data_IF_863755675019
#
_entry.id   IF_863755675019
#
_cell.length_a   1.000
_cell.length_b   1.000
_cell.length_c   1.000
_cell.angle_alpha   90.00
_cell.angle_beta   90.00
_cell.angle_gamma   90.00
#
_symmetry.space_group_name_H-M   'P 1'
#
loop_
_entity.id
_entity.type
_entity.pdbx_description
1 polymer ?
#
# COMPACT_ATOMS: atom_id res chain seq x y z
N UNK A 1 48.20 2.19 54.64
CA UNK A 1 47.48 3.64 55.68
C UNK A 1 46.08 4.02 55.01
N UNK A 2 45.36 3.37 55.99
CA UNK A 2 44.75 4.42 57.41
C UNK A 2 43.85 5.19 56.29
N UNK A 3 42.76 5.29 56.18
CA UNK A 3 41.30 6.01 56.31
C UNK A 3 41.43 6.65 57.49
N UNK A 4 40.67 8.11 57.66
CA UNK A 4 40.02 8.36 58.81
C UNK A 4 39.23 9.44 58.05
N UNK A 5 37.61 8.81 58.60
CA UNK A 5 36.61 10.14 59.40
C UNK A 5 36.34 11.90 58.27
N UNK A 6 35.33 11.58 57.81
CA UNK A 6 34.02 12.32 58.75
C UNK A 6 33.99 13.77 59.04
N UNK A 7 33.30 13.71 58.32
CA UNK A 7 31.85 15.06 59.13
C UNK A 7 30.89 15.33 58.01
N UNK A 8 29.47 15.46 58.44
CA UNK A 8 28.42 15.34 58.35
C UNK A 8 27.99 17.21 57.55
N UNK A 9 26.94 17.70 56.64
CA UNK A 9 25.95 18.54 57.01
C UNK A 9 24.73 18.45 56.18
N UNK A 10 23.85 18.65 56.75
CA UNK A 10 22.45 17.75 56.21
C UNK A 10 22.20 18.74 55.65
N UNK A 11 21.04 18.41 54.47
CA UNK A 11 20.00 18.97 54.13
C UNK A 11 19.29 18.47 53.70
N UNK A 12 17.91 18.68 53.64
CA UNK A 12 16.96 17.77 52.91
C UNK A 12 16.41 18.79 52.74
N UNK A 13 14.84 18.52 52.07
CA UNK A 13 14.41 18.42 50.66
C UNK A 13 13.97 19.43 49.63
N UNK A 14 13.98 19.67 48.86
CA UNK A 14 13.18 20.20 47.17
C UNK A 14 12.96 19.69 46.23
N UNK A 15 11.93 18.31 46.71
CA UNK A 15 11.09 18.52 45.47
C UNK A 15 10.24 19.00 44.48
N UNK A 16 11.28 19.07 43.26
CA UNK A 16 10.35 19.80 42.48
C UNK A 16 10.20 18.73 41.64
N UNK A 17 8.98 18.35 41.85
CA UNK A 17 7.86 17.90 40.70
C UNK A 17 8.65 18.02 39.68
N UNK A 18 9.36 17.50 38.25
CA UNK A 18 8.98 17.50 37.23
C UNK A 18 7.99 16.43 36.68
N UNK A 19 6.63 17.43 36.51
CA UNK A 19 5.85 16.56 35.84
C UNK A 19 6.16 15.93 34.65
N UNK A 20 5.61 14.45 34.36
CA UNK A 20 5.56 14.11 33.14
C UNK A 20 4.57 14.96 32.00
N UNK A 21 5.91 15.71 31.17
CA UNK A 21 4.44 16.08 29.85
C UNK A 21 4.41 14.95 29.22
N UNK A 22 3.32 14.83 29.48
CA UNK A 22 2.46 13.50 28.87
C UNK A 22 2.57 14.69 27.37
N UNK A 23 3.72 14.11 26.24
CA UNK A 23 3.67 14.03 25.14
C UNK A 23 2.43 13.66 24.93
N UNK A 24 1.17 14.31 24.28
CA UNK A 24 0.24 13.67 23.56
C UNK A 24 0.74 13.36 22.36
N UNK A 25 1.04 11.62 22.30
CA UNK A 25 0.98 10.89 21.19
C UNK A 25 -0.30 11.01 20.23
N UNK A 26 -0.48 12.08 19.78
CA UNK A 26 -1.76 11.92 18.33
C UNK A 26 -1.73 10.64 17.34
N UNK A 27 -1.65 9.72 18.53
CA UNK A 27 -1.98 8.23 17.45
C UNK A 27 -3.42 9.13 16.67
N UNK A 28 -3.31 9.67 15.63
CA UNK A 28 -4.56 9.45 14.50
C UNK A 28 -4.00 8.13 13.92
N UNK A 29 -4.75 7.09 14.83
CA UNK A 29 -5.32 5.82 14.03
C UNK A 29 -5.80 6.15 13.24
N UNK A 30 -5.24 6.29 11.73
CA UNK A 30 -6.45 6.44 10.69
C UNK A 30 -7.32 5.03 10.40
N UNK A 31 -8.23 5.10 10.52
CA UNK A 31 -8.64 3.87 10.16
C UNK A 31 -8.29 3.24 9.07
N UNK A 32 -8.33 1.73 8.98
CA UNK A 32 -8.44 1.07 8.40
C UNK A 32 -8.84 1.50 7.29
N UNK A 33 -8.08 1.48 6.28
CA UNK A 33 -9.21 1.79 5.17
C UNK A 33 -9.59 0.73 4.53
N UNK A 34 -10.75 0.92 4.83
CA UNK A 34 -11.73 -0.98 3.91
C UNK A 34 -11.13 -0.62 2.60
N UNK A 35 -10.24 -2.06 2.23
CA UNK A 35 -10.20 -2.38 1.07
C UNK A 35 -11.54 -2.13 0.33
N UNK A 36 -11.29 -1.34 -0.73
CA UNK A 36 -12.49 -1.44 -1.46
C UNK A 36 -13.13 -3.27 -2.36
N UNK A 37 -13.97 -2.61 -2.26
CA UNK A 37 -14.52 -4.69 -2.30
C UNK A 37 -14.08 -4.88 -3.64
N UNK A 38 -13.03 -4.39 -4.84
CA UNK A 38 -12.22 -4.82 -5.82
C UNK A 38 -11.88 -5.90 -5.37
N UNK A 39 -12.32 -7.00 -6.74
CA UNK A 39 -11.84 -8.23 -6.73
C UNK A 39 -10.48 -8.57 -5.87
N UNK A 40 -10.63 -9.49 -5.03
CA UNK A 40 -9.43 -9.91 -3.96
C UNK A 40 -8.59 -10.33 -4.77
N UNK A 41 -7.23 -9.48 -5.45
CA UNK A 41 -6.10 -9.55 -5.65
C UNK A 41 -5.36 -10.53 -5.00
N UNK A 42 -4.25 -10.98 -5.27
CA UNK A 42 -3.31 -12.15 -4.07
C UNK A 42 -2.50 -11.13 -3.72
N UNK A 43 -2.35 -10.94 -2.67
CA UNK A 43 -1.40 -10.31 -1.80
C UNK A 43 -0.39 -9.94 -2.32
N UNK A 44 0.67 -11.05 -2.52
CA UNK A 44 1.53 -10.94 -3.13
C UNK A 44 1.49 -10.22 -4.57
N UNK A 45 0.44 -10.36 -5.50
CA UNK A 45 0.14 -9.61 -6.53
C UNK A 45 0.90 -8.18 -6.27
N UNK A 46 0.28 -7.79 -5.08
CA UNK A 46 0.35 -6.00 -4.72
C UNK A 46 1.64 -5.90 -4.19
N UNK A 47 2.35 -6.88 -3.32
CA UNK A 47 3.62 -6.62 -2.79
C UNK A 47 4.94 -6.43 -3.79
N UNK A 48 4.60 -7.49 -4.92
CA UNK A 48 5.48 -7.36 -6.11
C UNK A 48 5.25 -5.38 -6.67
N UNK A 49 4.57 -5.29 -7.20
CA UNK A 49 3.80 -3.81 -7.51
C UNK A 49 4.22 -2.49 -6.55
N UNK A 50 4.11 -2.63 -5.01
CA UNK A 50 4.35 -1.97 -4.90
C UNK A 50 6.13 -1.67 -4.37
N UNK A 51 6.59 -2.99 -4.37
CA UNK A 51 8.02 -3.22 -4.43
C UNK A 51 8.82 -2.87 -6.20
N UNK A 52 7.85 -2.27 -7.47
CA UNK A 52 8.35 -2.11 -8.28
C UNK A 52 8.77 -3.18 -9.14
N UNK A 53 8.23 -4.22 -8.79
CA UNK A 53 8.88 -5.65 -9.40
C UNK A 53 7.63 -5.81 -10.32
N UNK A 54 7.66 -5.03 -11.31
CA UNK A 54 6.28 -5.26 -12.10
C UNK A 54 6.26 -6.49 -13.25
N UNK A 55 7.26 -7.30 -13.83
CA UNK A 55 6.89 -8.17 -14.34
C UNK A 55 7.09 -9.42 -13.59
N UNK A 56 7.19 -9.53 -12.05
CA UNK A 56 7.10 -10.56 -11.18
C UNK A 56 5.72 -9.93 -10.60
N UNK A 57 5.11 -9.38 -10.52
CA UNK A 57 3.70 -8.89 -10.53
C UNK A 57 2.47 -9.76 -11.68
N UNK A 58 2.94 -9.41 -12.88
CA UNK A 58 2.90 -9.58 -14.41
C UNK A 58 2.43 -11.35 -14.20
N UNK A 59 3.89 -12.21 -14.01
CA UNK A 59 3.98 -13.33 -13.77
C UNK A 59 3.49 -14.21 -12.29
N UNK A 60 2.71 -13.29 -11.28
CA UNK A 60 2.14 -13.87 -10.25
C UNK A 60 1.20 -14.06 -10.67
N UNK A 61 0.30 -12.11 -11.27
CA UNK A 61 -1.10 -12.71 -11.40
C UNK A 61 -1.25 -13.67 -12.90
N UNK A 62 -0.57 -13.86 -13.86
CA UNK A 62 -0.59 -15.32 -14.39
C UNK A 62 -1.28 -16.42 -13.66
N UNK A 63 -0.02 -16.75 -12.71
CA UNK A 63 -0.15 -17.84 -11.68
C UNK A 63 -1.75 -17.92 -11.43
N UNK A 64 -2.12 -16.74 -11.28
CA UNK A 64 -3.63 -16.65 -10.26
C UNK A 64 -4.41 -17.07 -11.38
N UNK A 65 -4.53 -16.66 -12.54
CA UNK A 65 -5.45 -16.69 -13.81
C UNK A 65 -5.31 -18.26 -13.88
N UNK A 66 -4.23 -18.79 -14.15
CA UNK A 66 -4.02 -20.26 -14.20
C UNK A 66 -4.49 -21.16 -13.50
N UNK A 67 -4.46 -20.95 -11.54
CA UNK A 67 -5.18 -21.55 -10.60
C UNK A 67 -6.91 -21.68 -10.72
N UNK A 68 -7.47 -20.35 -11.30
CA UNK A 68 -8.81 -19.92 -11.57
C UNK A 68 -9.17 -20.74 -12.80
N UNK A 69 -8.32 -21.49 -13.76
CA UNK A 69 -8.85 -22.08 -14.84
C UNK A 69 -8.87 -21.13 -16.33
N UNK A 70 -8.25 -20.16 -15.90
CA UNK A 70 -8.29 -18.64 -16.40
C UNK A 70 -8.18 -17.30 -16.68
N UNK A 71 -8.06 -16.44 -17.24
CA UNK A 71 -8.23 -15.08 -16.97
C UNK A 71 -9.96 -14.29 -16.85
N UNK A 72 -10.45 -14.02 -16.10
CA UNK A 72 -11.12 -13.50 -15.33
C UNK A 72 -11.14 -11.60 -15.63
N UNK A 73 -12.57 -11.29 -15.60
CA UNK A 73 -12.72 -9.76 -16.30
C UNK A 73 -12.29 -9.16 -14.90
N UNK A 74 -12.14 -9.51 -13.57
CA UNK A 74 -11.38 -8.61 -12.43
C UNK A 74 -9.92 -9.20 -12.52
N UNK A 75 -9.12 -10.22 -12.89
CA UNK A 75 -7.63 -10.67 -13.21
C UNK A 75 -7.56 -9.66 -14.24
N UNK A 76 -8.27 -9.11 -15.35
CA UNK A 76 -7.72 -8.24 -16.36
C UNK A 76 -7.80 -6.74 -15.98
N UNK A 77 -8.61 -6.45 -14.96
CA UNK A 77 -8.38 -5.05 -14.55
C UNK A 77 -7.04 -4.95 -13.66
N UNK A 78 -6.99 -5.38 -13.28
CA UNK A 78 -5.99 -5.95 -12.29
C UNK A 78 -4.15 -6.08 -13.22
N UNK A 79 -4.79 -6.64 -14.06
CA UNK A 79 -3.27 -6.63 -15.23
C UNK A 79 -3.35 -5.02 -15.79
N UNK A 80 -4.53 -4.67 -16.04
CA UNK A 80 -4.73 -3.07 -16.22
C UNK A 80 -3.86 -2.16 -15.54
N UNK A 81 -3.77 -2.65 -14.19
CA UNK A 81 -3.61 -1.73 -12.91
C UNK A 81 -2.21 -1.75 -12.93
N UNK A 82 -1.61 -2.99 -13.13
CA UNK A 82 -0.10 -3.27 -13.16
C UNK A 82 0.63 -3.03 -14.32
N UNK A 83 0.14 -2.94 -15.25
CA UNK A 83 0.88 -2.23 -16.75
C UNK A 83 0.84 -0.47 -16.64
N UNK A 84 -0.34 0.08 -16.03
CA UNK A 84 -0.02 1.39 -15.87
C UNK A 84 1.01 1.82 -14.97
N UNK A 85 0.81 0.62 -13.39
CA UNK A 85 2.18 0.91 -12.67
C UNK A 85 3.47 0.71 -12.88
N UNK A 86 3.54 -0.12 -14.43
CA UNK A 86 4.93 -0.10 -14.85
C UNK A 86 5.13 1.00 -16.20
N UNK A 87 4.49 1.93 -15.81
CA UNK A 87 4.16 3.08 -17.20
C UNK A 87 3.79 2.68 -18.70
N UNK A 88 3.45 1.40 -18.79
CA UNK A 88 2.95 0.30 -19.86
C UNK A 88 1.52 0.90 -20.28
N UNK A 89 1.51 2.22 -20.85
CA UNK A 89 0.05 2.23 -20.82
C UNK A 89 -0.72 2.06 -21.97
N UNK A 90 0.03 1.72 -22.81
CA UNK A 90 -0.66 1.39 -24.21
C UNK A 90 -1.22 0.18 -23.88
N UNK A 91 -0.45 -0.79 -23.82
CA UNK A 91 -0.36 -2.23 -23.22
C UNK A 91 -2.00 -2.42 -22.03
N UNK A 92 -1.84 -1.40 -21.62
CA UNK A 92 -2.95 -1.49 -20.54
C UNK A 92 -3.97 -0.67 -21.11
N UNK A 93 -4.12 0.27 -21.96
CA UNK A 93 -5.33 0.44 -23.05
C UNK A 93 -5.43 -0.44 -23.67
N UNK A 94 -4.96 -1.30 -24.35
CA UNK A 94 -5.35 -2.59 -25.27
C UNK A 94 -5.92 -3.41 -24.61
N UNK A 95 -5.69 -4.10 -23.54
CA UNK A 95 -6.18 -5.24 -22.38
C UNK A 95 -7.79 -4.44 -21.74
N UNK A 96 -7.52 -3.35 -21.72
CA UNK A 96 -8.77 -2.68 -20.96
C UNK A 96 -9.83 -2.32 -22.25
N UNK A 97 -9.33 -2.16 -22.99
CA UNK A 97 -10.57 -2.15 -24.54
C UNK A 97 -11.07 -3.81 -24.74
N UNK A 98 -9.72 -4.40 -25.29
CA UNK A 98 -10.12 -5.80 -25.58
C UNK A 98 -11.02 -6.67 -24.30
N UNK A 99 -10.85 -6.68 -23.27
CA UNK A 99 -12.13 -6.56 -22.19
C UNK A 99 -13.07 -5.88 -22.22
N UNK A 100 -13.01 -4.96 -22.48
CA UNK A 100 -14.78 -4.18 -22.74
C UNK A 100 -15.63 -4.35 -24.02
N UNK A 101 -14.79 -4.81 -25.09
CA UNK A 101 -15.41 -4.77 -26.17
C UNK A 101 -16.05 -7.26 -26.18
N UNK A 102 -14.87 -7.33 -25.50
CA UNK A 102 -15.42 -9.31 -25.08
C UNK A 102 -16.75 -9.16 -24.21
N UNK A 103 -16.74 -8.22 -23.17
CA UNK A 103 -17.72 -8.69 -22.05
C UNK A 103 -19.17 -8.00 -22.11
N UNK A 104 -19.32 -6.89 -23.56
CA UNK A 104 -20.28 -5.97 -24.16
C UNK A 104 -20.09 -4.41 -22.93
N UNK A 105 -19.36 -4.19 -22.53
CA UNK A 105 -19.36 -3.07 -21.29
C UNK A 105 -20.19 -2.23 -21.86
N UNK A 106 -21.11 -1.16 -21.09
CA UNK A 106 -21.36 -0.03 -21.40
C UNK A 106 -20.61 0.97 -21.27
N UNK A 107 -20.60 2.19 -22.06
CA UNK A 107 -20.13 3.43 -21.83
C UNK A 107 -20.07 3.21 -19.88
N UNK A 108 -20.86 3.58 -19.32
CA UNK A 108 -21.32 3.58 -17.70
C UNK A 108 -20.14 3.03 -17.22
N UNK A 109 -20.51 1.42 -17.43
CA UNK A 109 -19.48 0.54 -16.91
C UNK A 109 -18.17 0.67 -17.48
N UNK A 110 -18.22 0.77 -18.50
CA UNK A 110 -16.52 1.20 -18.75
C UNK A 110 -15.98 2.41 -17.91
N UNK A 111 -16.53 3.17 -17.66
CA UNK A 111 -15.97 4.41 -16.62
C UNK A 111 -15.94 4.31 -15.30
N UNK A 112 -16.84 2.93 -15.08
CA UNK A 112 -16.62 2.48 -13.56
C UNK A 112 -15.62 1.64 -13.59
N UNK A 113 -15.48 1.08 -14.36
CA UNK A 113 -13.76 0.02 -14.84
C UNK A 113 -12.63 1.00 -14.66
N UNK A 114 -12.65 1.84 -15.27
CA UNK A 114 -11.68 3.17 -15.46
C UNK A 114 -11.14 3.54 -14.00
N UNK A 115 -12.41 4.02 -12.84
CA UNK A 115 -12.36 4.78 -11.60
C UNK A 115 -11.93 2.98 -10.82
N UNK A 116 -12.15 2.20 -11.09
CA UNK A 116 -11.66 0.79 -10.10
C UNK A 116 -10.21 0.98 -10.39
N UNK A 117 -9.90 0.75 -12.02
CA UNK A 117 -8.09 0.63 -12.47
C UNK A 117 -7.40 2.07 -10.95
N UNK A 118 -7.87 2.99 -11.22
CA UNK A 118 -7.26 4.73 -10.95
C UNK A 118 -7.26 4.31 -9.39
N UNK A 119 -8.26 3.88 -9.04
CA UNK A 119 -8.51 3.72 -7.39
C UNK A 119 -7.39 2.64 -6.81
N UNK A 120 -7.00 1.42 -7.16
CA UNK A 120 -6.07 0.27 -6.91
C UNK A 120 -5.02 1.04 -7.30
N UNK A 121 -4.23 1.82 -8.13
CA UNK A 121 -3.26 2.12 -8.68
C UNK A 121 -3.09 3.07 -7.48
N UNK A 122 -3.95 4.23 -7.20
CA UNK A 122 -3.50 4.95 -6.28
C UNK A 122 -3.23 4.45 -4.91
N UNK A 123 -3.99 3.36 -4.71
CA UNK A 123 -3.34 2.30 -3.09
C UNK A 123 -2.44 1.60 -3.37
N UNK A 124 -1.95 1.37 -4.57
CA UNK A 124 -0.52 0.73 -4.50
C UNK A 124 0.52 2.24 -4.40
N UNK A 125 0.30 3.55 -5.15
CA UNK A 125 1.11 4.47 -4.66
C UNK A 125 0.94 4.43 -3.37
N UNK A 126 0.44 4.68 -2.83
CA UNK A 126 0.19 5.35 -1.31
C UNK A 126 0.82 4.38 -0.45
N UNK A 127 0.61 3.02 -0.28
CA UNK A 127 1.42 1.50 0.18
C UNK A 127 2.72 2.19 0.04
N UNK A 128 3.64 2.09 -1.21
CA UNK A 128 5.09 2.61 -2.11
C UNK A 128 5.35 3.54 -1.17
N UNK A 129 4.71 4.87 -0.88
CA UNK A 129 4.96 6.34 -0.62
C UNK A 129 5.15 6.04 0.87
N UNK A 130 4.22 5.19 1.50
CA UNK A 130 4.55 4.59 3.00
C UNK A 130 5.69 4.08 3.46
N UNK A 131 6.31 3.03 2.75
CA UNK A 131 7.09 2.08 3.21
C UNK A 131 8.35 2.47 2.24
N UNK A 132 8.33 4.24 1.49
CA UNK A 132 9.85 3.82 0.67
C UNK A 132 9.88 5.50 1.00
N UNK A 133 8.96 5.94 0.94
CA UNK A 133 8.84 7.77 0.81
C UNK A 133 8.30 8.01 -0.56
N UNK A 134 8.62 6.85 -1.05
CA UNK A 134 8.13 7.48 -3.07
C UNK A 134 6.70 7.09 -3.47
N UNK A 135 5.92 7.56 -4.36
CA UNK A 135 5.17 7.48 -4.64
C UNK A 135 5.10 6.67 -6.17
N UNK A 136 6.64 7.00 -7.05
CA UNK A 136 6.64 6.23 -7.73
C UNK A 136 7.91 5.10 -8.12
N UNK A 137 8.10 4.94 -8.74
CA UNK A 137 9.00 3.65 -9.19
C UNK A 137 10.24 4.35 -9.98
N UNK A 138 11.22 4.71 -8.96
CA UNK A 138 12.01 5.95 -9.83
C UNK A 138 13.10 6.53 -8.56
#
# INVERSE_FOLDING_TARGET
MIAPLLSRLTAAPVALALGPLLLAACTHSAPPVSAPEGAAVSAEVTEFAVACQHDAALAALDQVEAGMGGSTSATELQRVVLLRNAGRTMDAARVLRERNARDDVTVEAAVQSGTVVENELELIRSERAARTGSRSCG
#
